data_IF_405532087881
#
_entry.id   IF_405532087881
#
_cell.length_a   1.000
_cell.length_b   1.000
_cell.length_c   1.000
_cell.angle_alpha   90.00
_cell.angle_beta   90.00
_cell.angle_gamma   90.00
#
_symmetry.space_group_name_H-M   'P 1'
#
loop_
_entity.id
_entity.type
_entity.pdbx_description
1 polymer ?
#
# COMPACT_ATOMS: atom_id res chain seq x y z
N UNK A 1 4.05 -7.01 87.80
CA UNK A 1 4.24 -6.14 86.20
C UNK A 1 4.46 -6.53 85.18
N UNK A 2 4.04 -6.35 84.06
CA UNK A 2 4.22 -6.70 82.76
C UNK A 2 5.83 -7.11 82.18
N UNK A 3 5.72 -8.03 81.05
CA UNK A 3 5.24 -8.11 79.76
C UNK A 3 4.66 -9.15 78.77
N UNK A 4 3.78 -8.94 77.91
CA UNK A 4 3.85 -10.37 77.18
C UNK A 4 5.04 -9.48 75.90
N UNK A 5 5.49 -10.57 75.14
CA UNK A 5 6.02 -10.65 74.34
C UNK A 5 5.47 -10.50 72.48
N UNK A 6 5.17 -9.28 72.06
CA UNK A 6 4.20 -9.16 70.79
C UNK A 6 5.83 -9.72 69.95
N UNK A 7 5.47 -11.06 68.92
CA UNK A 7 6.28 -11.27 68.07
C UNK A 7 5.64 -10.11 66.69
N UNK A 8 6.29 -9.28 66.43
CA UNK A 8 5.93 -8.30 65.15
C UNK A 8 6.26 -8.96 63.98
N UNK A 9 4.74 -9.59 63.22
CA UNK A 9 5.48 -10.50 61.97
C UNK A 9 5.31 -9.21 61.04
N UNK A 10 6.26 -8.80 60.49
CA UNK A 10 6.65 -8.28 59.30
C UNK A 10 6.32 -8.33 58.21
N UNK A 11 4.59 -7.83 57.79
CA UNK A 11 4.04 -8.19 56.15
C UNK A 11 5.21 -7.50 55.42
N UNK A 12 5.82 -7.82 54.57
CA UNK A 12 6.22 -6.83 53.33
C UNK A 12 4.87 -7.18 52.37
N UNK A 13 4.54 -6.61 52.28
CA UNK A 13 3.25 -6.07 50.86
C UNK A 13 4.48 -5.57 49.72
N UNK A 14 4.96 -6.33 48.99
CA UNK A 14 4.94 -6.40 47.40
C UNK A 14 4.25 -5.81 46.61
N UNK A 15 3.92 -4.77 47.04
CA UNK A 15 3.23 -4.36 45.76
C UNK A 15 4.00 -4.38 44.49
N UNK A 16 3.46 -5.40 43.66
CA UNK A 16 3.63 -5.63 42.21
C UNK A 16 3.03 -4.63 41.49
N UNK A 17 3.43 -3.59 40.93
CA UNK A 17 2.51 -2.95 39.49
C UNK A 17 2.74 -3.52 38.61
N UNK A 18 1.34 -4.51 38.57
CA UNK A 18 1.15 -5.14 37.38
C UNK A 18 0.82 -3.72 36.41
N UNK A 19 1.17 -3.58 35.15
CA UNK A 19 1.19 -3.25 33.99
C UNK A 19 -0.09 -3.98 33.25
N UNK A 20 -1.21 -3.91 33.34
CA UNK A 20 -2.67 -4.30 32.42
C UNK A 20 -2.15 -3.85 31.22
N UNK A 21 -1.58 -3.80 30.42
CA UNK A 21 -1.81 -3.53 28.96
C UNK A 21 -3.38 -3.03 28.48
N UNK A 22 -3.67 -2.31 28.00
CA UNK A 22 -4.46 -1.97 27.31
C UNK A 22 -4.76 -2.78 26.36
N UNK A 23 -6.25 -3.47 26.61
CA UNK A 23 -6.62 -4.62 25.80
C UNK A 23 -7.02 -3.91 24.51
N UNK A 24 -6.93 -3.56 23.32
CA UNK A 24 -7.61 -2.60 22.50
C UNK A 24 -8.47 -3.97 21.75
N UNK A 25 -9.83 -3.58 21.45
CA UNK A 25 -11.03 -4.25 21.13
C UNK A 25 -10.51 -5.11 19.16
N UNK A 26 -10.48 -6.23 19.32
CA UNK A 26 -9.95 -7.16 18.68
C UNK A 26 -10.17 -6.78 17.14
N UNK A 27 -10.95 -5.76 17.04
CA UNK A 27 -11.31 -5.05 15.63
C UNK A 27 -10.43 -4.38 15.35
N UNK A 28 -9.55 -3.81 16.43
CA UNK A 28 -8.57 -2.53 16.18
C UNK A 28 -7.09 -3.34 16.14
N UNK A 29 -6.93 -4.73 16.18
CA UNK A 29 -6.12 -5.76 16.71
C UNK A 29 -5.78 -6.77 15.05
N UNK A 30 -6.87 -7.16 14.57
CA UNK A 30 -6.91 -8.05 13.86
C UNK A 30 -8.33 -7.87 12.74
N UNK A 31 -8.07 -7.22 11.62
CA UNK A 31 -9.45 -7.12 10.62
C UNK A 31 -10.17 -7.90 10.56
N UNK A 32 -11.20 -8.00 10.44
CA UNK A 32 -12.17 -8.97 9.92
C UNK A 32 -12.59 -8.89 8.29
N UNK A 33 -11.57 -7.81 8.16
CA UNK A 33 -11.78 -8.04 6.40
C UNK A 33 -10.28 -8.83 5.84
N UNK A 34 -10.70 -9.51 5.25
CA UNK A 34 -9.49 -9.87 4.37
C UNK A 34 -8.66 -9.33 3.51
N UNK A 35 -9.14 -8.13 3.49
CA UNK A 35 -8.27 -7.39 2.30
C UNK A 35 -7.37 -6.48 3.50
N UNK A 36 -7.46 -6.25 4.51
CA UNK A 36 -6.99 -5.57 5.56
C UNK A 36 -5.67 -6.35 6.39
N UNK A 37 -5.99 -7.82 6.55
CA UNK A 37 -5.09 -8.73 6.75
C UNK A 37 -4.09 -9.49 5.94
N UNK A 38 -4.26 -9.10 4.71
CA UNK A 38 -3.46 -9.28 3.49
C UNK A 38 -2.44 -8.40 3.73
N UNK A 39 -2.57 -7.01 3.62
CA UNK A 39 -1.69 -5.52 3.95
C UNK A 39 -1.11 -5.89 5.39
N UNK A 40 -1.50 -6.48 6.40
CA UNK A 40 -0.80 -6.25 7.89
C UNK A 40 0.09 -7.66 7.66
N UNK A 41 -0.18 -9.01 6.67
CA UNK A 41 0.77 -9.90 6.89
C UNK A 41 1.85 -9.35 5.36
N UNK A 42 1.45 -8.75 4.80
CA UNK A 42 2.52 -8.10 3.99
C UNK A 42 2.71 -6.68 4.04
N UNK A 43 3.19 -6.43 4.98
CA UNK A 43 3.74 -4.71 5.50
C UNK A 43 4.61 -4.43 4.74
N UNK A 44 5.54 -4.85 3.68
CA UNK A 44 6.54 -4.26 2.82
C UNK A 44 5.72 -3.64 2.05
N UNK A 45 4.55 -4.41 1.33
CA UNK A 45 3.43 -3.85 0.06
C UNK A 45 2.92 -2.44 0.63
N UNK A 46 2.55 -2.61 1.93
CA UNK A 46 1.27 -1.82 2.73
C UNK A 46 2.60 -0.33 2.75
N UNK A 47 4.12 -0.34 3.25
CA UNK A 47 4.41 0.65 3.69
C UNK A 47 5.10 1.32 2.05
N UNK A 48 5.47 0.36 0.94
CA UNK A 48 6.00 0.75 -0.28
C UNK A 48 4.71 1.35 -1.12
N UNK A 49 3.40 0.87 -0.88
CA UNK A 49 1.98 1.82 -1.71
C UNK A 49 1.98 3.61 -0.49
N UNK A 50 2.26 3.07 0.37
CA UNK A 50 2.31 4.52 1.31
C UNK A 50 3.53 5.65 0.71
N UNK A 51 4.82 4.93 0.54
CA UNK A 51 5.89 5.74 0.42
C UNK A 51 5.28 6.54 -1.22
N UNK A 52 5.10 5.13 -2.21
CA UNK A 52 4.76 6.05 -3.23
C UNK A 52 3.29 7.16 -3.61
N UNK A 53 2.44 6.60 -2.99
CA UNK A 53 1.24 7.72 -2.35
C UNK A 53 2.38 9.12 -2.28
N UNK A 54 2.95 9.00 -1.15
CA UNK A 54 3.67 10.18 -0.63
C UNK A 54 4.24 10.41 -1.50
N UNK A 55 5.14 9.95 -2.17
CA UNK A 55 6.05 10.97 -3.40
C UNK A 55 5.62 11.06 -4.47
N UNK A 56 4.74 10.47 -5.04
CA UNK A 56 3.84 10.31 -6.48
C UNK A 56 2.41 10.91 -6.18
N UNK A 57 1.61 10.74 -5.21
CA UNK A 57 0.08 11.32 -4.98
C UNK A 57 -0.67 10.32 -5.51
N UNK A 58 -0.30 9.05 -6.30
CA UNK A 58 -0.78 8.34 -6.43
C UNK A 58 -1.51 7.63 -5.39
N UNK A 59 -2.80 7.69 -5.35
CA UNK A 59 -3.63 6.84 -3.93
C UNK A 59 -3.32 5.02 -4.13
N UNK A 60 -3.20 4.61 -2.27
CA UNK A 60 -2.79 3.62 -2.29
C UNK A 60 -3.78 2.40 -2.79
N UNK A 61 -5.16 2.46 -2.79
CA UNK A 61 -5.94 1.59 -3.52
C UNK A 61 -5.60 1.78 -5.28
N UNK A 62 -4.76 2.27 -5.95
CA UNK A 62 -4.73 2.85 -7.25
C UNK A 62 -3.29 1.81 -7.59
N UNK A 63 -2.28 1.68 -6.71
CA UNK A 63 -0.62 1.68 -6.67
C UNK A 63 -1.02 -0.19 -7.23
N UNK A 64 -1.62 -0.19 -5.57
CA UNK A 64 -1.68 -1.64 -5.02
C UNK A 64 -2.65 -2.51 -6.68
N UNK A 65 -3.55 -1.68 -6.87
CA UNK A 65 -4.44 -2.52 -7.86
C UNK A 65 -3.77 -2.81 -9.37
N UNK A 66 -3.00 -1.55 -9.63
CA UNK A 66 -2.07 -1.65 -10.96
C UNK A 66 -0.93 -2.82 -11.23
N UNK A 67 -0.38 -3.43 -10.00
CA UNK A 67 -0.44 -4.60 -9.92
C UNK A 67 -0.91 -6.07 -10.63
N UNK A 68 -2.22 -5.82 -10.45
CA UNK A 68 -3.21 -7.20 -10.83
C UNK A 68 -2.90 -8.25 -10.33
N UNK A 69 -2.75 -8.17 -9.48
CA UNK A 69 -2.15 -9.28 -8.58
C UNK A 69 -3.20 -9.40 -7.02
N UNK A 70 -3.59 -10.15 -6.35
CA UNK A 70 -3.68 -10.68 -4.99
C UNK A 70 -2.18 -9.95 -4.22
N UNK A 71 -2.74 -9.95 -2.90
CA UNK A 71 -1.77 -8.66 -2.60
C UNK A 71 -1.20 -10.22 -1.37
N UNK A 72 0.02 -10.02 -1.24
CA UNK A 72 1.07 -11.21 -0.74
C UNK A 72 1.54 -12.24 -1.67
N UNK A 73 1.44 -11.90 -2.87
CA UNK A 73 1.79 -13.02 -3.82
C UNK A 73 3.35 -12.87 -3.97
N UNK A 74 4.46 -13.82 -4.06
CA UNK A 74 5.53 -14.14 -4.03
C UNK A 74 5.81 -13.73 -5.90
N UNK A 75 6.46 -12.77 -6.60
CA UNK A 75 6.52 -13.26 -8.17
C UNK A 75 7.61 -12.42 -8.11
N UNK A 76 8.56 -13.24 -9.96
CA UNK A 76 9.80 -13.15 -9.86
C UNK A 76 9.71 -11.48 -10.62
N UNK A 77 8.71 -10.88 -11.34
CA UNK A 77 8.57 -10.16 -11.25
C UNK A 77 7.46 -9.34 -11.34
N UNK A 78 6.95 -7.97 -10.66
CA UNK A 78 5.83 -7.46 -10.05
C UNK A 78 5.07 -6.53 -11.04
N UNK A 79 6.34 -5.62 -12.04
CA UNK A 79 5.67 -4.78 -12.99
C UNK A 79 6.40 -5.63 -14.25
N UNK A 80 6.09 -5.38 -15.69
CA UNK A 80 6.94 -5.56 -16.68
C UNK A 80 6.94 -4.40 -17.93
N UNK A 81 7.29 -3.19 -17.48
CA UNK A 81 7.54 -1.86 -17.72
C UNK A 81 8.64 -2.04 -19.06
N UNK A 82 7.46 -0.56 -19.89
CA UNK A 82 8.61 -0.62 -21.33
C UNK A 82 10.27 -0.43 -21.15
N UNK A 83 10.66 -0.70 -21.93
CA UNK A 83 12.48 -0.69 -21.51
C UNK A 83 12.69 1.03 -21.49
N UNK A 84 11.55 2.18 -22.42
CA UNK A 84 12.23 3.17 -22.62
C UNK A 84 11.45 4.11 -21.33
N UNK A 85 10.25 3.40 -20.72
CA UNK A 85 9.69 3.89 -19.76
C UNK A 85 10.45 3.49 -18.26
N UNK A 86 11.13 2.69 -17.99
CA UNK A 86 12.23 2.41 -17.44
C UNK A 86 12.94 3.00 -16.79
N UNK A 87 13.87 3.03 -18.25
CA UNK A 87 15.21 3.90 -18.11
C UNK A 87 14.77 5.35 -17.88
N UNK A 88 13.84 5.71 -18.47
CA UNK A 88 13.64 7.31 -17.57
C UNK A 88 13.21 7.40 -16.16
N UNK A 89 12.69 6.49 -15.60
CA UNK A 89 11.73 6.09 -14.11
C UNK A 89 13.21 6.53 -13.55
N UNK A 90 14.43 5.09 -13.85
CA UNK A 90 15.65 5.18 -13.21
C UNK A 90 16.57 6.69 -13.22
N UNK A 91 16.40 7.05 -14.51
CA UNK A 91 17.02 8.26 -14.23
C UNK A 91 15.59 9.68 -13.03
N UNK A 92 14.93 9.61 -13.67
CA UNK A 92 13.95 10.76 -12.48
C UNK A 92 13.71 9.88 -11.17
N UNK A 93 13.79 9.35 -11.28
CA UNK A 93 13.97 8.42 -9.62
C UNK A 93 15.21 8.28 -8.34
N UNK A 94 15.95 8.33 -9.43
CA UNK A 94 17.57 7.99 -9.47
C UNK A 94 17.71 6.46 -8.48
N UNK A 95 16.38 5.25 -9.15
CA UNK A 95 16.48 4.19 -8.17
C UNK A 95 17.77 3.75 -9.14
N UNK A 96 18.62 3.22 -8.84
CA UNK A 96 19.72 2.45 -10.04
C UNK A 96 19.64 1.29 -9.64
N UNK A 97 19.05 0.66 -8.89
CA UNK A 97 19.55 -0.89 -8.02
C UNK A 97 18.44 -1.63 -7.95
N UNK A 98 17.17 -1.10 -7.83
CA UNK A 98 16.42 -1.21 -8.20
C UNK A 98 15.98 -2.14 -9.11
N UNK A 99 14.99 -3.33 -8.67
CA UNK A 99 14.64 -4.18 -9.14
C UNK A 99 13.07 -4.41 -9.57
N UNK A 100 12.45 -5.27 -10.65
CA UNK A 100 11.48 -5.38 -10.89
C UNK A 100 10.48 -6.37 -10.47
N UNK A 101 11.27 -6.82 -9.68
CA UNK A 101 11.76 -8.13 -8.38
C UNK A 101 10.97 -7.68 -6.99
N UNK A 102 11.23 -6.15 -6.78
CA UNK A 102 11.20 -5.83 -5.36
C UNK A 102 9.98 -5.30 -4.95
N UNK A 103 9.19 -4.93 -4.33
CA UNK A 103 7.53 -4.44 -4.40
C UNK A 103 7.60 -3.08 -4.72
N UNK A 104 8.57 -2.41 -3.55
CA UNK A 104 9.28 -1.05 -3.14
C UNK A 104 9.41 -0.71 -4.46
N UNK A 105 10.15 -1.05 -5.32
CA UNK A 105 10.47 -0.82 -7.00
C UNK A 105 9.33 -0.53 -7.87
N UNK A 106 8.99 -1.72 -7.49
CA UNK A 106 7.95 -2.14 -8.68
C UNK A 106 6.43 -0.78 -8.46
N UNK A 107 6.21 -0.19 -6.71
CA UNK A 107 5.06 0.11 -6.79
C UNK A 107 5.41 1.91 -7.05
N UNK A 108 7.23 2.43 -6.39
CA UNK A 108 7.61 3.30 -6.95
C UNK A 108 7.66 3.82 -8.26
N UNK A 109 7.37 2.52 -9.20
CA UNK A 109 7.25 2.91 -10.59
C UNK A 109 6.31 3.24 -10.88
N UNK A 110 5.13 2.31 -10.66
CA UNK A 110 4.00 2.38 -10.91
C UNK A 110 3.49 4.11 -10.34
N UNK A 111 3.74 4.18 -8.72
CA UNK A 111 3.85 6.10 -9.05
C UNK A 111 4.02 6.91 -10.19
N UNK A 112 5.17 6.68 -10.36
CA UNK A 112 6.01 7.57 -11.57
C UNK A 112 5.12 7.49 -12.52
N UNK A 113 4.93 6.38 -12.99
CA UNK A 113 4.52 6.48 -14.06
C UNK A 113 3.21 6.84 -14.40
N UNK A 114 2.72 6.76 -12.87
CA UNK A 114 1.22 7.00 -12.90
C UNK A 114 0.96 8.89 -12.52
N UNK A 115 1.84 9.31 -12.12
CA UNK A 115 1.97 10.94 -12.10
C UNK A 115 2.42 11.41 -13.89
N UNK A 116 3.36 10.68 -14.03
CA UNK A 116 4.08 11.07 -15.64
C UNK A 116 2.48 10.79 -16.66
N UNK A 117 1.73 10.16 -16.69
CA UNK A 117 0.79 9.75 -17.36
C UNK A 117 -0.03 11.01 -17.30
N UNK A 118 -0.60 11.52 -15.82
CA UNK A 118 -1.61 12.69 -15.54
C UNK A 118 -1.14 13.73 -16.52
N UNK A 119 0.82 13.90 -16.67
CA UNK A 119 1.11 14.83 -17.43
C UNK A 119 1.36 14.35 -18.56
N UNK A 120 1.22 14.02 -19.36
CA UNK A 120 1.51 13.39 -20.59
C UNK A 120 0.35 12.99 -21.89
N UNK A 121 -0.05 12.48 -20.90
CA UNK A 121 -1.50 11.45 -21.73
C UNK A 121 -2.98 12.45 -20.60
N UNK A 122 -2.86 13.07 -19.82
CA UNK A 122 -4.36 13.73 -19.36
C UNK A 122 -5.15 12.67 -18.86
N UNK A 123 -4.43 12.13 -18.23
CA UNK A 123 -5.03 10.98 -17.21
C UNK A 123 -5.27 11.55 -15.77
N UNK A 124 -6.05 10.99 -15.15
CA UNK A 124 -6.27 11.25 -13.55
C UNK A 124 -6.03 10.06 -12.58
N UNK A 125 -6.05 10.58 -11.69
CA UNK A 125 -5.37 9.43 -10.18
C UNK A 125 -6.46 8.16 -10.14
N UNK A 126 -7.33 8.78 -10.55
CA UNK A 126 -8.87 7.83 -10.49
C UNK A 126 -9.43 6.82 -11.93
N UNK A 127 -8.65 7.10 -12.53
CA UNK A 127 -8.70 6.47 -13.84
C UNK A 127 -7.66 5.28 -14.02
N UNK A 128 -7.84 4.06 -12.96
CA UNK A 128 -6.71 3.13 -12.60
C UNK A 128 -6.86 2.32 -13.87
N UNK A 129 -7.90 1.60 -14.96
CA UNK A 129 -7.90 0.97 -15.69
C UNK A 129 -6.80 1.72 -17.33
N UNK A 130 -7.16 2.86 -16.97
CA UNK A 130 -6.23 3.99 -18.27
C UNK A 130 -4.90 4.07 -17.65
N UNK A 131 -4.65 4.19 -16.59
CA UNK A 131 -3.03 4.46 -15.87
C UNK A 131 -2.69 2.53 -16.39
N UNK A 132 -3.31 1.76 -15.96
CA UNK A 132 -2.72 0.25 -16.10
C UNK A 132 -2.74 -0.11 -17.61
N UNK A 133 -3.47 0.18 -18.62
CA UNK A 133 -3.20 0.34 -20.05
C UNK A 133 -2.40 0.79 -20.22
N UNK A 134 -1.74 2.24 -20.02
CA UNK A 134 -0.58 2.93 -19.77
C UNK A 134 0.50 2.53 -19.79
N UNK A 135 0.22 1.61 -18.40
CA UNK A 135 1.83 1.22 -17.96
C UNK A 135 2.23 -0.08 -18.58
N UNK A 136 1.32 -0.55 -19.42
CA UNK A 136 1.83 -1.82 -20.48
C UNK A 136 2.23 -1.48 -21.70
N UNK A 137 1.69 -0.34 -22.31
CA UNK A 137 2.26 -0.14 -23.84
C UNK A 137 2.90 1.02 -23.35
N UNK A 138 3.03 2.21 -22.29
CA UNK A 138 4.49 2.64 -22.62
C UNK A 138 3.78 4.24 -22.47
N UNK A 139 3.87 5.01 -21.92
CA UNK A 139 3.27 6.81 -21.83
C UNK A 139 3.20 6.88 -23.81
N UNK A 140 3.81 6.76 -24.56
CA UNK A 140 4.11 7.52 -26.14
C UNK A 140 2.63 6.30 -26.76
N UNK A 141 2.74 5.04 -26.24
CA UNK A 141 1.99 3.91 -27.15
C UNK A 141 0.57 4.45 -26.60
N UNK A 142 0.56 4.38 -25.43
CA UNK A 142 -0.77 5.32 -25.01
C UNK A 142 -1.21 6.32 -25.80
N UNK A 143 -0.21 7.76 -26.04
CA UNK A 143 -0.84 8.78 -26.48
C UNK A 143 -0.82 8.91 -27.82
N UNK A 144 -0.83 7.57 -28.23
CA UNK A 144 -1.03 7.14 -29.82
C UNK A 144 -2.18 6.43 -29.86
N UNK A 145 -2.46 5.66 -29.20
CA UNK A 145 -3.94 5.17 -29.11
C UNK A 145 -3.39 3.69 -29.47
N UNK A 146 -2.35 3.16 -29.39
CA UNK A 146 -1.82 2.08 -29.68
C UNK A 146 -2.38 0.88 -28.98
N UNK A 147 -3.10 0.79 -27.98
CA UNK A 147 -3.81 -0.35 -26.91
C UNK A 147 -5.39 -0.52 -27.81
N UNK A 148 -5.46 -0.31 -29.04
CA UNK A 148 -6.60 -0.29 -29.91
C UNK A 148 -6.55 -0.17 -31.46
N UNK A 149 -7.08 -1.95 -31.53
CA UNK A 149 -7.72 -2.37 -30.78
C UNK A 149 -7.12 -3.61 -30.24
N UNK A 150 -7.31 -3.76 -28.74
CA UNK A 150 -6.43 -4.73 -28.07
C UNK A 150 -7.22 -4.93 -27.01
N UNK A 151 -8.35 -5.95 -26.99
CA UNK A 151 -9.54 -6.13 -26.38
C UNK A 151 -8.90 -7.02 -25.21
N UNK A 152 -7.64 -7.84 -24.93
CA UNK A 152 -7.34 -8.30 -24.00
C UNK A 152 -7.05 -7.60 -22.81
N UNK A 153 -6.14 -6.32 -23.31
CA UNK A 153 -6.06 -5.12 -22.57
C UNK A 153 -6.86 -4.23 -22.30
N UNK A 154 -8.06 -3.93 -22.79
CA UNK A 154 -8.94 -3.40 -22.19
C UNK A 154 -9.83 -3.84 -21.35
N UNK A 155 -9.63 -5.47 -21.22
CA UNK A 155 -10.33 -5.75 -20.21
C UNK A 155 -9.59 -6.13 -19.08
N UNK A 156 -8.49 -6.31 -18.67
CA UNK A 156 -7.48 -5.84 -17.76
C UNK A 156 -7.42 -4.89 -17.21
N UNK A 157 -7.40 -3.28 -17.92
CA UNK A 157 -8.05 -2.55 -17.69
C UNK A 157 -9.05 -2.40 -16.63
N UNK A 158 -10.61 -2.93 -17.14
CA UNK A 158 -11.29 -3.05 -16.42
C UNK A 158 -11.33 -3.77 -14.95
N UNK A 159 -10.25 -4.39 -14.99
CA UNK A 159 -10.87 -5.75 -13.77
C UNK A 159 -9.68 -4.92 -12.77
N UNK A 160 -8.51 -4.28 -13.45
CA UNK A 160 -7.91 -3.26 -12.23
C UNK A 160 -8.97 -1.95 -11.84
N UNK A 161 -10.13 -1.38 -12.82
CA UNK A 161 -11.10 -0.34 -12.06
C UNK A 161 -11.96 -0.75 -11.17
N UNK A 162 -12.25 -2.40 -11.29
CA UNK A 162 -12.73 -2.65 -10.45
C UNK A 162 -12.27 -3.14 -8.96
N UNK A 163 -11.13 -3.75 -9.30
CA UNK A 163 -10.28 -3.82 -8.01
C UNK A 163 -9.80 -2.68 -7.06
N UNK A 164 -9.05 -1.51 -7.91
CA UNK A 164 -9.31 -0.11 -7.26
C UNK A 164 -10.43 0.38 -6.01
N UNK A 165 -11.15 0.18 -7.21
CA UNK A 165 -12.89 0.18 -6.49
C UNK A 165 -13.20 -0.27 -4.92
N UNK A 166 -12.61 -1.72 -4.95
CA UNK A 166 -13.19 -2.78 -4.13
C UNK A 166 -11.99 -2.57 -2.86
N UNK A 167 -10.77 -2.23 -3.52
CA UNK A 167 -9.44 -1.78 -2.37
C UNK A 167 -9.96 -0.70 -1.60
N UNK A 168 -10.58 0.21 -2.47
CA UNK A 168 -10.49 1.64 -2.04
C UNK A 168 -11.55 1.53 -1.19
N UNK A 169 -12.52 0.82 -0.79
CA UNK A 169 -13.90 -0.10 -0.43
C UNK A 169 -13.43 -0.25 0.83
N UNK A 170 -12.49 -1.05 1.13
CA UNK A 170 -12.31 -2.39 2.13
C UNK A 170 -11.29 -1.55 2.62
N UNK A 171 -10.03 -0.54 2.46
CA UNK A 171 -9.08 0.51 2.74
C UNK A 171 -10.06 1.46 3.90
N UNK A 172 -11.30 1.65 3.72
CA UNK A 172 -12.24 2.09 4.65
C UNK A 172 -12.33 1.74 6.63
N UNK A 173 -12.29 0.01 6.57
CA UNK A 173 -12.33 -0.64 7.63
C UNK A 173 -10.86 -1.02 7.92
N UNK A 174 -9.74 -0.76 7.66
CA UNK A 174 -8.55 -0.84 7.92
C UNK A 174 -7.87 -0.12 8.91
N UNK A 175 -7.80 -0.94 10.26
CA UNK A 175 -7.84 0.12 11.35
C UNK A 175 -6.07 0.60 11.44
N UNK A 176 -5.94 1.73 12.13
CA UNK A 176 -4.05 2.33 12.27
C UNK A 176 -3.21 2.64 10.77
N UNK A 177 -4.28 2.03 9.32
CA UNK A 177 -3.20 2.70 7.68
C UNK A 177 -3.64 4.23 7.97
N UNK A 178 -4.37 4.54 8.54
CA UNK A 178 -4.25 6.09 8.02
C UNK A 178 -2.98 6.69 9.23
N UNK A 179 -2.50 6.07 10.22
CA UNK A 179 -1.54 6.62 10.93
C UNK A 179 0.21 6.12 9.84
N UNK A 180 0.46 4.91 9.77
CA UNK A 180 0.75 5.24 8.71
C UNK A 180 1.28 5.08 7.53
N UNK A 181 0.00 5.77 6.70
CA UNK A 181 0.20 7.33 5.66
C UNK A 181 0.37 8.39 5.71
N UNK A 182 1.10 8.68 6.87
CA UNK A 182 1.29 9.54 7.29
C UNK A 182 0.72 11.18 7.27
N UNK A 183 -0.56 10.95 7.29
CA UNK A 183 -1.90 12.03 7.36
C UNK A 183 -3.55 11.83 7.12
N UNK A 184 -3.57 12.63 8.55
CA UNK A 184 -4.87 13.19 8.91
C UNK A 184 -5.50 13.76 7.83
N UNK A 185 -4.74 14.35 7.02
CA UNK A 185 -5.13 15.74 5.84
C UNK A 185 -5.39 14.90 4.23
N UNK A 186 -4.88 13.95 3.86
CA UNK A 186 -4.84 13.20 2.64
C UNK A 186 -6.06 12.66 2.18
N UNK A 187 -7.02 12.73 2.91
CA UNK A 187 -8.72 11.79 2.62
C UNK A 187 -9.33 13.18 2.39
N UNK A 188 -10.31 13.04 1.46
CA UNK A 188 -10.86 11.55 0.89
C UNK A 188 -11.15 11.70 -0.70
N UNK A 189 -9.63 10.26 -1.46
CA UNK A 189 -10.72 10.15 -2.54
C UNK A 189 -12.11 9.42 -2.44
#
# INVERSE_FOLDING_TARGET
MKFPVVTLCLISMLQGCSTAKPVLPDFLITPDNPFCRALYQHNDWLDAAVDTENRWGVPIHISLAELNMPIGTDAAEYIRPVNSDWEEYRLASENWSGSVSEIETALDFIGWHAETATDRNVLTMDQAGQLYIASRIGHGGYYRLEYYPNLLLERQGEAVDKLARQYRADLKYCPNIRERAGSFFRWPW
#
